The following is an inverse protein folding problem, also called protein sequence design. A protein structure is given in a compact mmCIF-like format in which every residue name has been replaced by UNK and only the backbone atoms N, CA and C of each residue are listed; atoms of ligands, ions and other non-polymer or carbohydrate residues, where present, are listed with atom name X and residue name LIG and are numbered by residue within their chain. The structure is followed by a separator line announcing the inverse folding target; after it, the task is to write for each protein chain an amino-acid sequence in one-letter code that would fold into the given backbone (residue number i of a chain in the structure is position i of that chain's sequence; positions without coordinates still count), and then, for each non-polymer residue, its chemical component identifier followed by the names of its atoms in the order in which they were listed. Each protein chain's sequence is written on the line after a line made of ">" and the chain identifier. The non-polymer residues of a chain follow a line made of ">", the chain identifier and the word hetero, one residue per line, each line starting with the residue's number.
data_IF_448870970948
#
_entry.id   IF_448870970948
#
_cell.length_a   1.000
_cell.length_b   1.000
_cell.length_c   1.000
_cell.angle_alpha   90.00
_cell.angle_beta   90.00
_cell.angle_gamma   90.00
#
_symmetry.space_group_name_H-M   'P 1'
#
loop_
_entity.id
_entity.type
_entity.pdbx_description
1 polymer ?
#
# COMPACT_ATOMS: atom_id res chain seq x y z
N UNK A 1 -5.12 -8.61 2.20
CA UNK A 1 -6.38 -7.72 1.38
C UNK A 1 -6.00 -6.00 1.69
N UNK A 2 -5.69 -5.37 0.52
CA UNK A 2 -5.20 -4.19 0.26
C UNK A 2 -6.42 -3.34 -0.40
N UNK A 3 -6.82 -2.58 -0.17
CA UNK A 3 -8.23 -1.52 -0.30
C UNK A 3 -7.46 -0.75 -0.76
N UNK A 4 -7.87 0.22 -1.64
CA UNK A 4 -7.48 1.90 -2.49
C UNK A 4 -8.11 1.76 -3.55
N UNK A 5 -8.41 3.28 -3.48
CA UNK A 5 -8.99 3.92 -4.72
C UNK A 5 -8.59 4.25 -6.12
N UNK A 6 -9.29 4.16 -7.26
CA UNK A 6 -8.61 4.19 -8.64
C UNK A 6 -9.59 5.68 -9.08
N UNK A 7 -9.04 6.73 -9.41
CA UNK A 7 -9.32 7.40 -10.10
C UNK A 7 -9.65 7.35 -11.53
N UNK A 8 -10.86 7.34 -12.15
CA UNK A 8 -11.07 7.02 -13.30
C UNK A 8 -11.12 8.36 -14.58
N UNK A 9 -9.96 9.15 -14.43
CA UNK A 9 -9.59 10.56 -15.23
C UNK A 9 -10.49 10.83 -16.39
N UNK A 10 -9.80 10.12 -17.29
CA UNK A 10 -10.70 10.26 -18.84
C UNK A 10 -12.09 10.04 -18.92
N UNK A 11 -12.84 9.85 -17.93
CA UNK A 11 -14.29 9.48 -17.61
C UNK A 11 -14.60 10.82 -17.11
N UNK A 12 -13.72 11.77 -16.51
CA UNK A 12 -14.69 13.24 -16.09
C UNK A 12 -14.98 14.03 -17.18
N UNK A 13 -16.11 14.23 -16.71
CA UNK A 13 -16.84 15.25 -17.58
C UNK A 13 -16.01 16.64 -17.47
N UNK A 14 -15.92 17.13 -18.57
CA UNK A 14 -15.49 18.17 -18.66
C UNK A 14 -15.84 19.69 -18.34
N UNK A 15 -16.61 19.61 -16.64
CA UNK A 15 -17.20 20.68 -16.00
C UNK A 15 -16.56 20.89 -14.96
N UNK A 16 -16.65 22.17 -15.11
CA UNK A 16 -15.24 23.31 -14.38
C UNK A 16 -16.38 22.80 -13.04
N UNK A 17 -14.97 21.97 -12.29
CA UNK A 17 -15.01 21.37 -10.62
C UNK A 17 -15.72 20.10 -10.65
N UNK A 18 -16.00 19.66 -11.47
CA UNK A 18 -16.36 18.01 -11.18
C UNK A 18 -14.95 17.29 -11.14
N UNK A 19 -14.73 16.20 -9.74
CA UNK A 19 -13.57 15.72 -10.01
C UNK A 19 -14.09 13.87 -10.57
N UNK A 20 -13.03 13.12 -11.03
CA UNK A 20 -13.05 12.23 -11.98
C UNK A 20 -13.92 11.11 -10.49
N UNK A 21 -14.62 10.58 -11.35
CA UNK A 21 -15.36 9.35 -10.75
C UNK A 21 -14.11 8.31 -10.06
N UNK A 22 -14.49 7.67 -9.09
CA UNK A 22 -13.64 6.87 -8.41
C UNK A 22 -14.24 5.57 -8.38
N UNK A 23 -13.21 4.29 -7.87
CA UNK A 23 -13.79 3.33 -7.86
C UNK A 23 -12.80 2.36 -6.57
N UNK A 24 -13.61 2.09 -5.27
CA UNK A 24 -12.45 1.24 -4.14
C UNK A 24 -12.20 0.05 -4.60
N UNK A 25 -11.28 -0.32 -4.66
CA UNK A 25 -10.73 -1.69 -5.02
C UNK A 25 -10.15 -2.71 -3.67
N UNK A 26 -10.60 -3.94 -3.64
CA UNK A 26 -9.78 -4.97 -3.00
C UNK A 26 -9.37 -5.70 -3.76
N UNK A 27 -8.02 -6.08 -3.63
CA UNK A 27 -7.16 -6.99 -4.15
C UNK A 27 -6.69 -7.77 -2.87
N UNK A 28 -6.42 -9.37 -3.29
CA UNK A 28 -5.86 -10.00 -2.41
C UNK A 28 -4.14 -10.06 -2.65
N UNK A 29 -3.35 -9.55 -1.44
CA UNK A 29 -1.77 -9.19 -1.90
C UNK A 29 -1.02 -10.68 -2.53
N UNK A 30 -1.41 -11.56 -1.93
CA UNK A 30 -0.44 -13.29 -2.47
C UNK A 30 -0.97 -13.52 -3.75
N UNK A 31 -2.29 -13.34 -4.30
CA UNK A 31 -2.75 -13.61 -5.39
C UNK A 31 -2.38 -12.45 -6.73
N UNK A 32 -2.57 -11.30 -5.64
CA UNK A 32 -2.87 -10.19 -7.07
C UNK A 32 -4.18 -10.06 -7.41
N UNK A 33 -5.23 -11.10 -7.18
CA UNK A 33 -6.53 -11.18 -7.73
C UNK A 33 -7.20 -9.84 -7.22
N UNK A 34 -8.04 -9.32 -7.95
CA UNK A 34 -9.38 -8.57 -7.45
C UNK A 34 -10.42 -9.32 -6.64
N UNK A 35 -10.34 -9.05 -5.62
CA UNK A 35 -11.69 -9.68 -4.71
C UNK A 35 -12.99 -8.59 -4.09
N UNK A 36 -12.92 -7.30 -4.81
CA UNK A 36 -14.20 -7.05 -4.88
C UNK A 36 -14.36 -5.47 -5.43
N UNK A 37 -15.25 -4.83 -6.09
CA UNK A 37 -15.09 -3.30 -6.06
C UNK A 37 -16.28 -2.53 -5.74
N UNK A 38 -16.11 -1.53 -5.45
CA UNK A 38 -17.30 -0.15 -5.50
C UNK A 38 -17.00 0.83 -6.03
N UNK A 39 -18.20 1.43 -6.58
CA UNK A 39 -17.68 2.85 -6.87
C UNK A 39 -18.31 4.22 -5.97
N UNK A 40 -17.67 4.67 -6.06
CA UNK A 40 -17.37 6.27 -5.08
C UNK A 40 -18.28 6.98 -6.04
N UNK A 41 -19.23 7.22 -5.25
CA UNK A 41 -20.13 8.63 -6.10
C UNK A 41 -19.29 9.78 -5.98
N UNK A 42 -19.43 10.95 -7.21
CA UNK A 42 -18.24 11.83 -6.90
C UNK A 42 -18.18 13.20 -6.20
N UNK A 43 -19.72 12.92 -4.86
CA UNK A 43 -19.79 13.51 -3.60
C UNK A 43 -19.31 12.91 -2.67
N UNK A 44 -18.62 11.54 -2.08
CA UNK A 44 -18.43 10.82 -1.04
C UNK A 44 -17.01 10.74 -1.12
N UNK A 45 -16.92 10.68 -0.01
CA UNK A 45 -15.20 10.62 -0.21
C UNK A 45 -14.77 9.14 0.19
N UNK A 46 -13.54 8.28 0.28
CA UNK A 46 -13.02 6.81 0.68
C UNK A 46 -14.13 6.62 2.13
N UNK A 47 -13.57 7.38 2.96
CA UNK A 47 -14.20 7.15 4.12
C UNK A 47 -15.44 6.59 4.26
N UNK A 48 -16.40 6.46 3.37
CA UNK A 48 -17.90 6.35 3.52
C UNK A 48 -18.08 5.35 2.38
N UNK A 49 -16.80 4.68 1.42
CA UNK A 49 -16.98 3.68 0.59
C UNK A 49 -16.62 2.36 1.63
N UNK A 50 -15.22 2.54 2.21
CA UNK A 50 -14.60 1.62 2.74
C UNK A 50 -15.37 0.25 3.62
N UNK A 51 -16.32 1.28 4.35
CA UNK A 51 -17.39 0.12 5.27
C UNK A 51 -18.35 -0.50 4.37
N UNK A 52 -18.49 -0.36 3.05
CA UNK A 52 -19.64 -0.54 2.17
C UNK A 52 -18.58 -1.78 1.64
N UNK A 53 -17.74 -1.55 1.33
CA UNK A 53 -16.59 -2.52 0.37
C UNK A 53 -16.38 -3.93 1.55
N UNK A 54 -15.83 -3.42 3.06
CA UNK A 54 -15.99 -4.18 3.85
C UNK A 54 -17.38 -5.20 4.53
N UNK A 55 -18.15 -4.75 4.07
CA UNK A 55 -19.81 -5.36 4.68
C UNK A 55 -19.76 -6.55 3.49
N UNK A 56 -19.90 -6.75 1.90
CA UNK A 56 -19.84 -7.67 1.06
C UNK A 56 -18.33 -8.78 0.83
N UNK A 57 -17.21 -8.12 2.09
CA UNK A 57 -16.04 -8.80 1.96
C UNK A 57 -16.26 -9.82 3.14
N UNK A 58 -15.94 -11.16 3.16
CA UNK A 58 -15.69 -11.88 4.12
C UNK A 58 -13.79 -11.60 4.57
N UNK A 59 -13.31 -11.23 5.35
CA UNK A 59 -12.23 -11.01 5.83
C UNK A 59 -11.32 -11.50 7.20
N UNK A 60 -12.11 -12.70 7.59
CA UNK A 60 -12.29 -13.31 8.45
C UNK A 60 -10.70 -14.17 8.18
N UNK A 61 -10.20 -13.60 9.40
CA UNK A 61 -8.26 -14.18 8.86
C UNK A 61 -7.56 -13.55 8.31
N UNK A 62 -8.42 -12.19 7.95
CA UNK A 62 -7.27 -11.23 6.92
C UNK A 62 -6.61 -10.30 7.60
N UNK A 63 -5.49 -9.57 7.39
CA UNK A 63 -4.97 -8.41 7.47
C UNK A 63 -5.63 -7.58 6.25
N UNK A 64 -6.15 -6.26 6.75
CA UNK A 64 -6.79 -5.33 5.77
C UNK A 64 -5.48 -4.45 6.10
N UNK A 65 -5.11 -3.95 4.80
CA UNK A 65 -4.57 -2.58 4.38
C UNK A 65 -5.44 -1.46 3.90
N UNK A 66 -5.10 -0.13 4.63
CA UNK A 66 -5.85 0.32 3.91
C UNK A 66 -4.84 2.22 3.74
N UNK A 67 -5.11 3.23 2.97
CA UNK A 67 -4.06 4.12 3.24
C UNK A 67 -5.05 5.28 3.82
N UNK A 68 -4.08 6.05 3.98
CA UNK A 68 -4.29 7.23 5.82
C UNK A 68 -6.20 8.13 5.63
N UNK A 69 -6.25 7.87 4.22
CA UNK A 69 -7.86 8.54 4.21
C UNK A 69 -8.85 7.75 4.68
N UNK A 70 -8.32 6.27 4.98
CA UNK A 70 -9.56 5.69 5.59
C UNK A 70 -10.54 6.01 6.70
N UNK A 71 -11.72 5.45 7.15
CA UNK A 71 -12.08 5.85 8.09
C UNK A 71 -11.93 4.84 9.53
N UNK A 72 -10.89 5.08 10.18
CA UNK A 72 -10.29 4.33 11.26
C UNK A 72 -11.05 3.89 12.14
N UNK A 73 -11.74 4.66 12.25
CA UNK A 73 -12.98 4.64 13.52
C UNK A 73 -13.78 3.26 13.67
N UNK A 74 -14.75 3.21 12.12
CA UNK A 74 -15.20 2.50 11.44
C UNK A 74 -14.55 0.71 11.07
N UNK A 75 -13.34 1.26 10.63
CA UNK A 75 -13.08 -0.49 10.46
C UNK A 75 -12.38 -0.95 11.47
N UNK A 76 -11.79 -0.05 12.51
CA UNK A 76 -11.30 -0.69 14.16
C UNK A 76 -12.91 -1.57 14.55
N UNK A 77 -14.49 -0.58 14.28
CA UNK A 77 -15.30 -1.48 15.20
C UNK A 77 -15.83 -2.62 14.09
N UNK A 78 -14.92 -2.69 12.47
CA UNK A 78 -15.64 -4.37 12.06
C UNK A 78 -14.70 -5.32 12.68
N UNK A 79 -13.91 -5.08 13.04
CA UNK A 79 -13.05 -6.51 13.13
C UNK A 79 -13.76 -7.43 14.59
N UNK A 80 -14.76 -6.78 15.03
CA UNK A 80 -15.63 -7.34 16.89
C UNK A 80 -16.77 -8.23 15.58
N UNK A 81 -17.29 -7.68 14.62
CA UNK A 81 -17.93 -8.37 13.75
C UNK A 81 -17.65 -9.13 12.93
N UNK A 82 -16.29 -8.64 12.25
CA UNK A 82 -16.02 -9.96 11.11
C UNK A 82 -14.47 -10.42 11.38
N UNK A 83 -13.91 -10.47 13.04
CA UNK A 83 -12.61 -11.24 12.74
C UNK A 83 -11.63 -11.18 11.89
N UNK A 84 -11.87 -9.54 11.65
CA UNK A 84 -10.30 -9.63 10.42
C UNK A 84 -9.53 -8.10 11.67
N UNK A 85 -8.02 -8.32 11.18
CA UNK A 85 -6.83 -7.45 11.41
C UNK A 85 -6.57 -6.65 10.44
N UNK A 86 -6.57 -5.34 10.90
CA UNK A 86 -6.36 -4.09 10.07
C UNK A 86 -4.62 -3.35 10.03
N UNK A 87 -3.70 -3.09 9.18
CA UNK A 87 -2.98 -2.20 9.30
C UNK A 87 -3.27 -0.67 8.47
N UNK A 88 -3.00 0.33 9.17
CA UNK A 88 -3.58 1.17 8.71
C UNK A 88 -2.20 2.38 9.09
N UNK A 89 -2.31 3.62 7.64
CA UNK A 89 -1.41 4.32 7.94
C UNK A 89 -2.28 5.32 8.42
N UNK A 90 -1.07 6.22 9.59
CA UNK A 90 -1.22 7.70 9.95
C UNK A 90 -0.49 8.61 9.49
N UNK A 91 -1.10 9.76 8.65
CA UNK A 91 -0.37 10.41 8.24
C UNK A 91 -1.18 12.03 9.37
N UNK A 92 -0.62 13.08 8.44
CA UNK A 92 -0.98 14.52 8.66
C UNK A 92 -2.51 14.72 8.58
N UNK A 93 -3.44 13.88 8.20
CA UNK A 93 -5.10 13.51 8.53
C UNK A 93 -5.47 13.53 9.54
N UNK A 94 -4.41 12.66 10.64
CA UNK A 94 -4.87 12.51 11.85
C UNK A 94 -3.49 13.16 12.27
N UNK A 95 -3.82 14.50 12.93
CA UNK A 95 -2.67 15.50 13.65
C UNK A 95 -2.34 14.84 14.65
N UNK A 96 -3.15 14.55 15.34
CA UNK A 96 -2.90 14.17 16.87
C UNK A 96 -2.47 12.80 17.40
N UNK A 97 -2.98 11.61 16.83
CA UNK A 97 -2.59 10.41 16.06
C UNK A 97 -1.39 10.18 15.92
N UNK A 98 -1.08 11.11 14.69
CA UNK A 98 0.20 11.11 14.12
C UNK A 98 1.61 11.71 15.40
N UNK A 99 1.51 12.60 15.93
CA UNK A 99 2.06 13.32 16.91
C UNK A 99 2.36 12.47 17.69
N UNK A 100 1.29 12.19 18.61
CA UNK A 100 1.74 11.32 19.92
C UNK A 100 2.69 9.47 19.19
N UNK A 101 2.46 9.11 18.15
CA UNK A 101 2.75 8.08 17.68
C UNK A 101 4.49 8.59 17.49
N UNK A 102 4.91 9.80 16.66
CA UNK A 102 6.28 10.66 17.23
C UNK A 102 6.80 10.75 18.01
N UNK A 103 6.04 11.02 19.15
CA UNK A 103 6.03 11.08 20.56
C UNK A 103 6.81 10.26 21.25
N UNK A 104 5.95 9.22 20.82
CA UNK A 104 6.58 7.79 21.51
C UNK A 104 8.17 7.28 21.09
N UNK A 105 8.12 7.78 19.87
CA UNK A 105 9.20 6.49 18.85
C UNK A 105 10.62 7.74 19.52
N UNK A 106 10.43 8.82 19.32
CA UNK A 106 11.05 10.06 20.17
C UNK A 106 11.53 9.63 21.55
N UNK A 107 10.92 9.92 22.05
CA UNK A 107 10.88 8.60 23.91
C UNK A 107 11.36 7.66 23.63
N UNK A 108 11.69 6.75 22.94
CA UNK A 108 11.90 5.46 22.45
C UNK A 108 13.53 5.68 22.48
N UNK A 109 13.63 6.26 21.19
CA UNK A 109 15.13 6.59 21.07
C UNK A 109 16.32 7.45 21.79
N UNK A 110 15.45 7.96 22.61
CA UNK A 110 16.51 9.01 23.51
C UNK A 110 16.64 7.95 24.93
N UNK A 111 15.58 6.92 25.06
CA UNK A 111 16.06 5.99 26.29
C UNK A 111 17.02 4.99 25.62
N UNK A 112 17.16 4.52 24.62
CA UNK A 112 17.82 3.54 23.67
C UNK A 112 19.14 4.41 23.76
N UNK A 113 19.20 5.71 23.60
CA UNK A 113 20.61 6.23 23.22
C UNK A 113 21.12 6.47 24.58
N UNK A 114 20.62 6.65 25.94
CA UNK A 114 21.12 6.97 27.04
C UNK A 114 21.36 5.39 27.31
N UNK A 115 20.90 5.11 27.68
CA UNK A 115 21.38 3.09 28.35
C UNK A 115 20.68 2.12 27.20
N UNK A 116 21.50 1.54 26.14
CA UNK A 116 21.38 0.66 25.07
C UNK A 116 21.17 -0.49 25.64
N UNK A 117 21.70 -1.02 26.76
CA UNK A 117 21.43 -2.29 27.59
C UNK A 117 20.05 -2.68 28.13
N UNK A 118 20.14 -1.44 29.54
CA UNK A 118 18.82 -1.32 29.86
C UNK A 118 17.19 -1.66 28.81
N UNK A 119 17.16 -0.87 28.00
CA UNK A 119 16.23 -0.48 26.53
C UNK A 119 16.74 -1.90 25.98
N UNK A 120 17.59 -2.92 25.67
CA UNK A 120 17.66 -3.81 25.03
C UNK A 120 16.37 -4.58 26.25
N UNK A 121 16.86 -5.05 27.10
CA UNK A 121 16.19 -5.78 28.27
C UNK A 121 14.66 -5.16 28.60
N UNK A 122 14.82 -4.30 28.63
CA UNK A 122 12.83 -3.92 29.04
C UNK A 122 11.69 -4.29 28.29
N UNK A 123 12.36 -3.81 27.15
CA UNK A 123 11.64 -3.63 25.38
C UNK A 123 11.84 -5.02 24.69
N UNK A 124 12.51 -5.93 25.02
CA UNK A 124 13.01 -7.20 24.12
C UNK A 124 11.35 -7.88 23.41
N UNK A 125 10.27 -7.63 23.89
CA UNK A 125 9.19 -8.61 23.66
C UNK A 125 8.26 -7.23 22.54
N UNK A 126 8.37 -5.97 22.88
CA UNK A 126 7.79 -5.14 22.61
C UNK A 126 7.67 -3.86 22.15
N UNK A 127 9.50 -3.84 21.50
CA UNK A 127 10.00 -3.19 20.28
C UNK A 127 10.30 -3.66 19.23
N UNK A 128 10.68 -3.71 18.56
CA UNK A 128 10.95 -4.09 17.08
C UNK A 128 11.24 -3.03 16.36
N UNK A 129 12.72 -3.60 15.19
CA UNK A 129 13.27 -2.84 14.53
C UNK A 129 13.68 -3.64 12.77
N UNK A 130 12.99 -2.92 11.58
CA UNK A 130 13.47 -3.69 10.68
C UNK A 130 14.17 -2.73 9.42
N UNK A 131 15.14 -2.92 8.74
CA UNK A 131 15.55 -1.98 7.71
C UNK A 131 15.70 -2.88 6.53
N UNK A 132 15.83 -1.96 5.24
CA UNK A 132 16.03 -2.63 3.89
C UNK A 132 16.50 -1.28 3.42
N UNK A 133 17.39 -2.03 2.03
CA UNK A 133 18.10 -0.84 1.54
C UNK A 133 17.81 -1.68 -0.16
N UNK A 134 16.70 -1.14 -0.79
CA UNK A 134 16.70 -1.76 -2.31
C UNK A 134 17.37 -0.30 -3.10
N UNK A 135 18.24 -1.58 -4.23
CA UNK A 135 18.85 -0.68 -5.27
C UNK A 135 18.20 -0.79 -6.67
N UNK A 136 17.54 -0.08 -7.09
CA UNK A 136 17.68 0.23 -8.84
C UNK A 136 17.91 0.91 -9.63
N UNK A 137 17.29 0.89 -11.06
CA UNK A 137 18.05 1.92 -12.17
C UNK A 137 18.35 3.27 -11.59
N UNK A 138 17.19 3.80 -11.16
CA UNK A 138 17.08 5.67 -11.16
C UNK A 138 17.30 5.44 -9.70
N UNK A 139 17.25 4.99 -8.57
CA UNK A 139 17.37 5.29 -6.98
C UNK A 139 18.10 4.48 -6.38
N UNK A 140 18.35 4.65 -4.66
CA UNK A 140 18.43 3.79 -3.79
C UNK A 140 17.26 4.27 -2.48
N UNK A 141 16.57 2.91 -2.06
CA UNK A 141 15.83 3.60 -0.86
C UNK A 141 16.02 3.07 0.01
N UNK A 142 15.98 3.51 0.99
CA UNK A 142 16.65 3.15 2.24
C UNK A 142 14.99 3.18 2.74
N UNK A 143 14.35 2.08 3.73
CA UNK A 143 13.23 1.68 4.47
C UNK A 143 13.76 1.23 5.67
N UNK A 144 13.04 2.07 6.66
CA UNK A 144 13.14 1.86 8.02
C UNK A 144 11.73 1.62 8.96
N UNK A 145 11.29 0.75 9.95
CA UNK A 145 10.57 0.27 10.31
C UNK A 145 10.65 0.31 11.86
N UNK A 146 10.35 0.70 12.78
CA UNK A 146 10.00 0.53 14.39
C UNK A 146 8.67 0.37 14.81
N UNK A 147 8.42 -0.33 15.43
CA UNK A 147 7.43 -1.16 15.81
C UNK A 147 7.08 -0.95 17.62
N UNK A 148 6.18 -0.71 18.15
CA UNK A 148 6.18 -0.82 19.47
C UNK A 148 4.85 -1.07 20.12
N UNK A 149 4.92 -1.72 21.28
CA UNK A 149 3.36 -2.96 21.55
C UNK A 149 3.45 -2.93 23.10
N UNK A 150 3.07 -1.68 23.63
CA UNK A 150 3.41 -1.16 24.93
C UNK A 150 1.98 -0.25 25.74
N UNK A 151 0.99 -1.51 26.16
CA UNK A 151 0.09 -1.17 26.23
C UNK A 151 -0.52 0.75 27.15
N UNK A 152 1.02 0.78 28.23
CA UNK A 152 0.89 1.98 28.56
C UNK A 152 1.08 3.19 27.60
N UNK A 153 2.28 3.27 27.10
CA UNK A 153 2.80 4.20 25.84
C UNK A 153 1.30 4.54 24.96
N UNK A 154 0.87 3.17 24.50
CA UNK A 154 -0.18 3.46 23.22
C UNK A 154 -1.69 3.88 24.20
N UNK A 155 -1.65 3.97 25.32
CA UNK A 155 -3.45 4.46 25.77
C UNK A 155 -4.10 5.69 25.41
N UNK A 156 -3.21 6.50 24.93
CA UNK A 156 -3.58 7.82 24.48
C UNK A 156 -4.15 7.41 23.28
N UNK A 157 -3.32 6.91 22.25
CA UNK A 157 -4.22 6.12 21.28
C UNK A 157 -4.94 5.92 21.00
N UNK A 158 -5.33 4.69 22.16
CA UNK A 158 -6.86 4.21 22.24
C UNK A 158 -7.91 4.60 22.81
N UNK A 159 -7.56 6.17 23.19
CA UNK A 159 -8.65 7.15 23.21
C UNK A 159 -9.66 7.05 22.12
N UNK A 160 -9.14 7.63 21.04
CA UNK A 160 -9.18 7.99 19.66
C UNK A 160 -9.70 6.88 18.77
N UNK A 161 -8.59 5.55 19.21
CA UNK A 161 -8.58 4.26 17.71
C UNK A 161 -8.74 3.41 19.38
N UNK A 162 -9.76 3.24 19.73
CA UNK A 162 -9.87 1.37 20.89
C UNK A 162 -9.52 0.38 19.54
N UNK A 163 -8.53 -0.64 20.81
CA UNK A 163 -8.23 -1.69 19.79
C UNK A 163 -6.89 -1.82 19.12
N UNK A 164 -6.17 -0.80 19.20
CA UNK A 164 -4.96 -0.76 18.64
C UNK A 164 -3.71 -1.65 19.93
N UNK A 165 -3.48 -2.68 19.50
CA UNK A 165 -1.98 -3.06 19.77
C UNK A 165 -0.51 -2.94 19.69
N UNK A 166 -0.71 -2.46 18.28
CA UNK A 166 0.40 -1.66 17.46
C UNK A 166 0.49 -0.50 17.61
N UNK A 167 2.07 0.25 17.54
CA UNK A 167 2.09 1.34 16.87
C UNK A 167 3.29 1.45 16.21
N UNK A 168 3.45 1.91 14.60
CA UNK A 168 4.71 2.09 14.39
C UNK A 168 4.90 3.20 13.51
N UNK A 169 6.62 3.71 13.52
CA UNK A 169 6.91 4.58 12.65
C UNK A 169 7.79 3.90 11.85
N UNK A 170 7.41 4.75 10.31
CA UNK A 170 8.23 4.18 9.07
C UNK A 170 8.67 5.43 8.57
N UNK A 171 10.00 5.15 8.12
CA UNK A 171 10.69 6.05 7.39
C UNK A 171 11.33 5.63 6.26
N UNK A 172 10.75 6.45 4.87
CA UNK A 172 11.62 6.05 3.87
C UNK A 172 12.79 7.01 2.93
N UNK A 173 13.72 6.65 2.49
CA UNK A 173 14.55 7.36 1.92
C UNK A 173 15.19 6.88 0.62
N UNK A 174 14.96 8.00 -0.04
CA UNK A 174 15.19 7.95 -1.76
C UNK A 174 16.31 8.94 -2.22
N UNK A 175 16.84 8.30 -2.81
CA UNK A 175 18.44 9.06 -3.02
C UNK A 175 17.93 8.47 -4.14
N UNK A 176 18.18 9.34 -5.53
CA UNK A 176 18.71 9.44 -6.81
C UNK A 176 19.88 8.79 -7.16
N UNK A 177 20.20 7.99 -8.00
CA UNK A 177 21.36 8.01 -8.69
C UNK A 177 22.20 8.43 -9.29
N UNK A 178 23.75 8.71 -9.33
CA UNK A 178 24.25 9.23 -9.51
C UNK A 178 25.54 8.54 -9.92
N UNK A 179 25.88 8.49 -11.41
CA UNK A 179 27.17 8.37 -11.90
C UNK A 179 28.18 9.20 -12.19
N UNK A 180 29.48 9.02 -11.85
CA UNK A 180 30.35 9.90 -12.61
C UNK A 180 30.51 9.68 -13.84
N UNK A 181 31.44 10.41 -14.24
CA UNK A 181 32.27 10.59 -16.01
C UNK A 181 32.56 9.32 -16.54
N UNK A 182 32.77 8.28 -15.57
CA UNK A 182 33.15 6.99 -16.34
C UNK A 182 32.45 5.95 -16.13
N UNK A 183 31.52 6.45 -15.28
CA UNK A 183 30.22 5.59 -15.20
C UNK A 183 30.37 4.88 -13.95
N UNK A 184 30.81 4.91 -12.74
CA UNK A 184 30.66 4.43 -11.72
C UNK A 184 29.60 5.09 -10.59
N UNK A 185 29.23 4.14 -9.92
CA UNK A 185 28.04 4.62 -8.80
C UNK A 185 28.94 5.76 -7.93
N UNK A 186 28.42 6.63 -7.75
CA UNK A 186 28.76 7.52 -6.46
C UNK A 186 27.69 8.13 -5.99
N UNK A 187 26.73 7.74 -6.14
CA UNK A 187 25.47 7.77 -5.04
C UNK A 187 25.44 7.52 -3.42
N UNK A 188 26.15 8.76 -2.72
CA UNK A 188 25.95 8.93 -1.64
C UNK A 188 25.40 8.15 -0.89
N UNK A 189 26.09 7.64 0.52
CA UNK A 189 25.32 6.79 1.26
C UNK A 189 24.01 7.59 2.04
N UNK A 190 22.99 6.91 2.97
CA UNK A 190 21.42 7.48 3.91
C UNK A 190 22.05 8.72 4.51
N UNK A 191 23.62 8.37 5.35
CA UNK A 191 24.01 9.49 6.19
C UNK A 191 24.41 10.80 5.90
N UNK A 192 25.03 10.84 4.48
CA UNK A 192 25.64 11.59 3.75
C UNK A 192 24.57 12.54 3.38
N UNK A 193 23.93 11.63 2.30
CA UNK A 193 22.14 12.78 2.16
C UNK A 193 21.94 13.61 2.94
N UNK A 194 21.36 12.40 3.69
CA UNK A 194 20.33 13.15 4.89
C UNK A 194 20.78 14.15 5.07
N UNK A 195 22.36 14.72 5.37
CA UNK A 195 23.09 15.88 5.60
C UNK A 195 23.59 16.76 4.84
N UNK A 196 23.77 16.29 3.54
CA UNK A 196 24.48 16.95 2.77
C UNK A 196 23.65 16.79 1.63
N UNK A 197 22.85 16.30 1.00
CA UNK A 197 22.03 16.05 -0.30
C UNK A 197 23.07 15.22 -1.49
N UNK A 198 23.37 15.29 -2.79
CA UNK A 198 23.24 15.21 -3.38
C UNK A 198 23.63 15.64 -4.74
N UNK A 199 24.10 15.49 -6.12
CA UNK A 199 24.37 16.74 -6.69
C UNK A 199 23.35 16.44 -7.65
N UNK A 200 22.02 15.54 -7.98
CA UNK A 200 20.90 15.70 -8.35
C UNK A 200 19.86 16.38 -7.31
N UNK A 201 20.19 16.04 -5.66
CA UNK A 201 19.21 16.67 -4.82
C UNK A 201 19.97 17.38 -3.95
N UNK A 202 20.84 18.67 -3.87
CA UNK A 202 21.28 19.08 -3.06
C UNK A 202 20.57 19.37 -1.87
N UNK A 203 19.66 19.33 -1.44
CA UNK A 203 18.72 19.13 -0.30
C UNK A 203 17.38 18.59 0.31
N UNK A 204 17.40 17.13 0.62
CA UNK A 204 16.39 15.99 0.69
C UNK A 204 15.53 17.25 1.19
N UNK A 205 14.46 17.05 0.30
CA UNK A 205 12.61 17.26 0.83
C UNK A 205 11.81 16.10 1.68
N UNK A 206 11.50 16.81 3.13
CA UNK A 206 10.83 16.04 3.69
C UNK A 206 8.96 16.20 3.26
N UNK A 207 8.43 15.39 3.12
CA UNK A 207 6.54 14.73 2.62
C UNK A 207 5.75 13.91 2.14
N UNK A 208 4.78 14.50 1.71
CA UNK A 208 3.95 13.26 1.43
C UNK A 208 3.68 13.03 -0.47
N UNK A 209 4.46 14.04 -1.16
CA UNK A 209 5.01 13.73 -2.38
C UNK A 209 5.35 12.50 -2.92
N UNK A 210 5.32 12.36 -4.16
CA UNK A 210 6.30 11.35 -4.67
C UNK A 210 7.56 11.64 -5.00
N UNK A 211 7.57 13.15 -5.09
CA UNK A 211 8.78 13.73 -5.50
C UNK A 211 9.79 13.76 -4.53
N UNK A 212 9.17 13.71 -2.91
CA UNK A 212 9.46 13.93 -1.44
C UNK A 212 10.88 12.59 -1.30
N UNK A 213 11.85 12.96 -1.01
CA UNK A 213 13.11 12.46 -1.08
C UNK A 213 12.80 11.22 0.75
N UNK A 214 12.42 12.08 1.15
CA UNK A 214 11.87 11.55 2.97
C UNK A 214 10.72 11.47 2.87
N UNK A 215 10.31 10.33 3.29
CA UNK A 215 8.55 9.67 3.95
C UNK A 215 8.22 9.55 5.14
N UNK A 216 8.16 10.08 5.89
CA UNK A 216 7.36 9.39 6.96
C UNK A 216 6.25 9.59 7.59
N UNK A 217 5.39 8.10 8.02
CA UNK A 217 4.42 7.64 8.39
C UNK A 217 4.25 7.04 9.60
N UNK A 218 2.89 7.16 10.16
CA UNK A 218 2.88 6.55 11.14
C UNK A 218 1.92 5.52 10.93
N UNK A 219 1.85 4.13 11.65
CA UNK A 219 1.18 3.27 11.53
C UNK A 219 0.37 2.34 12.80
N UNK A 220 -0.60 2.04 12.54
CA UNK A 220 -1.35 1.40 13.51
C UNK A 220 -2.26 -0.25 13.80
N UNK A 221 -2.24 -1.25 13.81
CA UNK A 221 -2.50 -2.15 13.82
C UNK A 221 -3.66 -2.68 15.14
N UNK A 222 -4.41 -3.29 15.12
CA UNK A 222 -5.37 -3.97 15.96
C UNK A 222 -4.45 -5.46 16.17
N UNK A 223 -3.59 -5.50 15.88
CA UNK A 223 -2.96 -7.17 16.08
C UNK A 223 -1.46 -6.65 16.46
N UNK A 224 -1.28 -7.81 17.59
CA UNK A 224 0.51 -7.53 17.77
C UNK A 224 1.19 -8.25 16.70
N UNK A 225 2.19 -6.88 16.49
CA UNK A 225 3.04 -7.41 15.15
C UNK A 225 4.36 -6.62 15.30
N UNK A 226 5.31 -7.39 14.53
CA UNK A 226 7.02 -6.94 14.38
C UNK A 226 7.21 -6.00 14.06
N UNK A 227 7.83 -4.95 13.57
CA UNK A 227 8.26 -4.11 12.46
C UNK A 227 8.62 -4.73 11.17
N UNK A 228 9.02 -5.87 10.78
CA UNK A 228 9.14 -6.87 9.82
C UNK A 228 7.65 -6.82 9.16
N UNK A 229 6.83 -7.13 10.29
CA UNK A 229 4.98 -7.83 9.31
C UNK A 229 4.72 -6.51 8.58
N UNK A 230 4.73 -5.32 10.24
CA UNK A 230 4.32 -3.85 9.73
C UNK A 230 5.24 -3.41 8.01
N UNK A 231 6.53 -3.80 7.81
CA UNK A 231 7.04 -3.48 6.71
C UNK A 231 6.35 -4.18 5.47
N UNK A 232 6.24 -5.83 6.02
CA UNK A 232 5.77 -6.18 4.48
C UNK A 232 4.41 -5.93 4.20
N UNK A 233 3.09 -5.73 5.19
CA UNK A 233 1.95 -5.21 4.74
C UNK A 233 1.82 -3.58 4.36
N UNK A 234 3.26 -3.03 4.48
CA UNK A 234 3.34 -1.21 3.98
C UNK A 234 3.71 -1.64 2.96
N UNK A 235 4.52 -2.73 2.54
CA UNK A 235 5.02 -2.85 1.15
C UNK A 235 4.14 -3.78 0.02
N UNK A 236 2.87 -4.58 0.94
CA UNK A 236 2.13 -5.32 0.26
C UNK A 236 0.90 -4.17 -0.68
N UNK A 237 0.59 -3.10 0.22
CA UNK A 237 -0.11 -2.00 0.23
C UNK A 237 -0.17 -1.45 -1.21
N UNK A 238 1.35 -1.17 -1.53
CA UNK A 238 1.75 -0.70 -2.87
C UNK A 238 1.36 -2.00 -3.97
N UNK A 239 1.20 -2.75 -3.83
CA UNK A 239 1.00 -4.06 -4.60
C UNK A 239 -0.31 -3.20 -5.93
N UNK A 240 -1.04 -2.82 -5.13
CA UNK A 240 -2.25 -2.37 -5.34
C UNK A 240 -2.09 -1.49 -6.87
N UNK A 241 -1.53 -0.75 -6.63
CA UNK A 241 -0.92 0.79 -7.42
C UNK A 241 0.09 -0.13 -8.35
N UNK A 242 0.83 -0.72 -8.32
CA UNK A 242 1.96 -1.38 -9.22
C UNK A 242 1.20 -2.42 -10.24
N UNK A 243 0.73 -3.87 -9.41
CA UNK A 243 0.32 -4.75 -9.94
C UNK A 243 -1.28 -5.00 -10.21
N UNK A 244 -2.20 -3.50 -9.93
CA UNK A 244 -3.44 -3.25 -10.60
C UNK A 244 -3.96 -1.94 -11.25
N UNK A 245 -3.66 -1.30 -10.67
CA UNK A 245 -4.13 0.24 -11.14
C UNK A 245 -2.98 0.71 -12.04
N UNK A 246 -1.51 0.29 -12.29
CA UNK A 246 -0.92 0.64 -13.24
C UNK A 246 -0.70 -0.39 -14.64
N UNK A 247 -1.26 -1.67 -14.53
CA UNK A 247 -1.96 -2.15 -15.15
C UNK A 247 -3.13 -2.04 -16.62
N UNK A 248 -4.20 -1.84 -15.20
CA UNK A 248 -5.40 -1.19 -15.91
C UNK A 248 -5.34 0.21 -17.01
N UNK A 249 -4.13 1.15 -16.29
CA UNK A 249 -3.90 2.15 -16.85
C UNK A 249 -3.13 1.68 -18.15
N UNK A 250 -2.22 1.07 -18.67
CA UNK A 250 -1.17 0.69 -19.54
C UNK A 250 -1.33 -0.28 -20.53
N UNK A 251 -2.02 -1.76 -19.81
CA UNK A 251 -2.35 -2.86 -20.75
C UNK A 251 -3.82 -2.66 -20.77
N UNK A 252 -5.28 -1.96 -20.42
CA UNK A 252 -6.01 -2.51 -20.45
C UNK A 252 -6.71 -0.93 -21.03
N UNK A 253 -5.91 0.35 -20.80
CA UNK A 253 -6.15 1.38 -21.14
C UNK A 253 -7.02 2.02 -20.32
N UNK A 254 -7.30 1.57 -19.11
CA UNK A 254 -8.67 2.56 -18.93
C UNK A 254 -8.81 3.81 -18.30
N UNK A 255 -7.33 4.30 -17.87
CA UNK A 255 -7.93 6.03 -17.77
C UNK A 255 -7.75 6.41 -19.39
N UNK A 256 -7.36 5.71 -20.81
CA UNK A 256 -7.48 6.68 -22.12
C UNK A 256 -9.22 6.36 -22.15
N UNK A 257 -9.70 5.33 -21.06
CA UNK A 257 -11.41 5.64 -21.78
C UNK A 257 -12.00 6.38 -21.86
N UNK A 258 -12.89 6.65 -22.45
CA UNK A 258 -14.11 8.40 -22.20
C UNK A 258 -15.39 7.62 -21.91
N UNK A 259 -15.49 6.84 -22.08
CA UNK A 259 -16.81 5.78 -21.89
C UNK A 259 -17.35 6.61 -20.31
N UNK A 260 -18.31 7.25 -20.27
CA UNK A 260 -19.20 8.03 -19.11
C UNK A 260 -20.22 6.82 -18.55
N UNK A 261 -20.94 6.67 -18.81
CA UNK A 261 -22.46 5.98 -18.86
C UNK A 261 -21.90 4.80 -18.64
N UNK A 262 -21.00 3.79 -18.97
CA UNK A 262 -20.55 2.04 -19.18
C UNK A 262 -19.72 2.34 -18.26
N UNK A 263 -18.57 3.12 -17.35
CA UNK A 263 -17.77 3.08 -16.93
C UNK A 263 -17.23 2.38 -15.84
N UNK A 264 -18.31 2.46 -15.02
CA UNK A 264 -18.52 0.98 -13.84
C UNK A 264 -18.67 -0.79 -14.88
N UNK A 265 -19.35 -0.66 -16.06
CA UNK A 265 -19.50 -2.05 -16.33
C UNK A 265 -18.25 -2.31 -17.13
N UNK A 266 -17.44 -1.19 -17.59
CA UNK A 266 -16.30 -1.73 -18.01
C UNK A 266 -15.08 -1.82 -17.36
N UNK A 267 -14.84 -1.20 -16.14
CA UNK A 267 -14.20 -1.36 -15.19
C UNK A 267 -14.09 -2.95 -14.34
N UNK A 268 -15.74 -3.49 -14.12
CA UNK A 268 -15.81 -4.86 -14.10
C UNK A 268 -15.26 -5.53 -14.70
N UNK A 269 -15.31 -5.56 -16.46
CA UNK A 269 -15.37 -6.32 -17.06
C UNK A 269 -13.45 -6.45 -17.36
N UNK A 270 -12.81 -5.07 -17.42
CA UNK A 270 -11.50 -5.28 -17.71
C UNK A 270 -11.05 -5.87 -15.84
N UNK A 271 -11.62 -6.16 -14.88
CA UNK A 271 -10.96 -6.32 -13.66
C UNK A 271 -10.79 -7.92 -13.77
N UNK A 272 -12.37 -8.32 -14.39
CA UNK A 272 -12.42 -9.63 -14.50
C UNK A 272 -11.36 -10.82 -16.05
N UNK A 273 -11.23 -9.79 -17.03
CA UNK A 273 -10.27 -9.97 -17.61
C UNK A 273 -8.66 -10.33 -16.79
N UNK A 274 -8.17 -9.60 -15.94
CA UNK A 274 -7.20 -8.96 -15.38
C UNK A 274 -7.28 -10.18 -14.45
N UNK A 275 -8.03 -10.81 -13.49
CA UNK A 275 -8.38 -11.73 -12.43
C UNK A 275 -8.08 -13.04 -13.37
N UNK A 276 -8.68 -13.53 -14.66
CA UNK A 276 -8.61 -14.38 -15.67
C UNK A 276 -6.93 -14.67 -16.09
N UNK A 277 -6.30 -13.67 -16.73
CA UNK A 277 -4.57 -13.29 -17.30
C UNK A 277 -3.53 -13.89 -15.61
N UNK A 278 -4.50 -13.34 -14.50
CA UNK A 278 -3.45 -13.70 -13.14
C UNK A 278 -3.79 -15.08 -12.81
N UNK A 279 -4.76 -15.78 -13.00
CA UNK A 279 -5.15 -16.94 -12.40
C UNK A 279 -4.42 -17.73 -13.72
N UNK A 280 -4.24 -17.36 -15.39
CA UNK A 280 -3.33 -18.27 -15.92
C UNK A 280 -1.88 -18.22 -15.63
N UNK A 281 -1.60 -17.24 -15.23
CA UNK A 281 -0.35 -16.77 -15.10
C UNK A 281 -0.05 -17.78 -13.44
N UNK A 282 -0.73 -18.21 -12.00
CA UNK A 282 -0.92 -18.65 -11.50
C UNK A 282 -0.12 -20.18 -11.42
N UNK A 283 -1.46 -20.26 -13.02
CA UNK A 283 -1.71 -21.99 -12.88
C UNK A 283 -0.23 -22.45 -14.14
N UNK A 284 -0.08 -21.68 -14.52
CA UNK A 284 1.47 -21.64 -15.66
C UNK A 284 2.55 -22.02 -14.39
N UNK A 285 2.93 -21.49 -13.35
CA UNK A 285 3.74 -21.31 -12.44
C UNK A 285 4.86 -20.24 -13.11
N UNK A 286 4.55 -19.08 -13.77
CA UNK A 286 5.78 -18.53 -14.34
C UNK A 286 5.05 -17.25 -14.04
N UNK A 287 5.97 -16.79 -12.72
CA UNK A 287 5.50 -15.74 -12.33
C UNK A 287 6.53 -14.49 -13.03
N UNK A 288 6.32 -14.92 -14.43
CA UNK A 288 7.64 -14.05 -15.46
C UNK A 288 6.90 -13.14 -16.21
N UNK A 289 5.81 -13.78 -16.68
CA UNK A 289 5.21 -13.27 -17.64
C UNK A 289 4.20 -11.83 -17.58
N UNK A 290 4.59 -10.80 -18.37
CA UNK A 290 3.69 -9.87 -18.13
C UNK A 290 1.75 -10.03 -18.57
N UNK A 291 1.70 -8.85 -17.70
CA UNK A 291 0.03 -9.06 -18.27
C UNK A 291 -0.25 -8.68 -19.97
N UNK A 292 0.53 -8.01 -20.48
CA UNK A 292 0.65 -7.56 -21.41
C UNK A 292 1.05 -8.90 -22.99
N UNK A 293 2.03 -9.65 -22.59
CA UNK A 293 2.59 -10.97 -23.16
C UNK A 293 1.34 -11.59 -23.49
N UNK A 294 0.55 -12.26 -22.33
CA UNK A 294 -0.47 -12.89 -22.40
C UNK A 294 -1.28 -12.26 -22.95
N UNK A 295 -1.86 -10.43 -22.80
CA UNK A 295 -3.33 -10.16 -24.13
C UNK A 295 -2.47 -10.71 -25.65
N UNK A 296 -1.14 -10.41 -25.74
CA UNK A 296 -1.09 -10.47 -27.37
C UNK A 296 -1.17 -12.07 -27.95
N UNK A 297 -0.35 -13.25 -26.88
CA UNK A 297 -0.88 -14.44 -27.11
C UNK A 297 -2.79 -14.84 -27.34
N UNK A 298 -3.25 -14.66 -26.48
CA UNK A 298 -4.57 -14.56 -26.50
C UNK A 298 -5.15 -13.82 -27.80
N UNK A 299 -4.41 -12.93 -28.24
CA UNK A 299 -4.99 -11.73 -29.47
C UNK A 299 -4.12 -12.80 -31.05
N UNK A 300 -3.26 -13.21 -30.50
CA UNK A 300 -2.74 -14.07 -31.62
C UNK A 300 -3.02 -15.50 -32.07
N UNK A 301 -3.75 -16.01 -31.02
CA UNK A 301 -4.78 -17.72 -30.88
C UNK A 301 -5.59 -17.43 -29.91
N UNK A 302 -7.20 -17.12 -30.40
CA UNK A 302 -8.35 -16.99 -30.11
C UNK A 302 -8.80 -17.85 -29.29
N UNK A 303 -8.36 -19.13 -30.34
CA UNK A 303 -9.18 -20.44 -29.37
C UNK A 303 -8.10 -21.03 -28.52
N UNK A 304 -6.83 -20.57 -28.16
CA UNK A 304 -6.52 -21.24 -26.86
C UNK A 304 -7.21 -20.19 -25.59
N UNK A 305 -7.46 -19.12 -25.91
CA UNK A 305 -8.04 -18.31 -24.82
C UNK A 305 -9.34 -18.74 -24.57
N UNK A 306 -10.38 -19.57 -25.50
CA UNK A 306 -11.47 -20.02 -25.02
C UNK A 306 -11.27 -21.28 -24.63
N UNK A 307 -10.32 -21.98 -24.92
CA UNK A 307 -9.84 -23.18 -24.15
C UNK A 307 -9.79 -23.06 -22.53
N UNK A 308 -9.09 -21.59 -22.28
CA UNK A 308 -8.72 -21.43 -20.78
C UNK A 308 -10.26 -20.59 -19.99
N UNK A 309 -11.15 -19.95 -20.89
CA UNK A 309 -12.15 -20.01 -20.37
C UNK A 309 -13.38 -20.97 -20.17
N UNK A 310 -12.87 -22.41 -20.90
CA UNK A 310 -14.28 -23.32 -20.79
C UNK A 310 -13.76 -24.52 -20.15
N UNK A 311 -12.21 -24.54 -20.26
CA UNK A 311 -12.13 -25.76 -19.50
C UNK A 311 -12.08 -25.89 -18.40
N UNK A 312 -12.47 -26.80 -17.35
CA UNK A 312 -12.28 -26.64 -16.18
C UNK A 312 -10.95 -26.40 -14.94
N UNK A 313 -11.07 -24.84 -14.38
CA UNK A 313 -9.68 -24.72 -13.71
C UNK A 313 -9.63 -26.19 -12.95
N UNK A 314 -8.00 -26.47 -12.98
CA UNK A 314 -7.99 -27.31 -12.17
C UNK A 314 -8.12 -27.15 -10.86
N UNK A 315 -8.86 -28.30 -10.08
CA UNK A 315 -9.25 -28.27 -8.28
C UNK A 315 -7.95 -27.42 -8.22
N UNK A 316 -7.80 -26.57 -7.65
CA UNK A 316 -6.91 -25.92 -5.94
C UNK A 316 -7.05 -26.81 -5.09
N UNK A 317 -6.70 -28.00 -4.85
CA UNK A 317 -6.31 -28.80 -3.99
C UNK A 317 -4.97 -29.03 -3.16
#
# INVERSE_FOLDING_TARGET
>A
IVIDGKALRAATEKIKDKKAPYILNAMDAATNLVIAQIPIPEKTNEMTAIPKLLEILDITGSTVTIDAIGATETIMRMREEKKGDFVQQIKKNCPATYQEIQNIFEGLEEEKAADPKTFAKENTERYSEYSSCERNRERVEYREVKCYTNDYAIRKIREELPFICSVASSCQVRIPREKDADGNDVTPDKETFLKQGSRKCPKPTEGDKLTDQIQKVGLVSNHTLTAEEIARYKRDHWRIENCLHHVLDEDFLEDKCTARKSRNVLSVLRKTAYNIIRLMQIDAREDREFVIDVIDEITEDFSAALKWIFDPIPSFY
#
